data_IF_467343629371
#
_entry.id   IF_467343629371
#
_cell.length_a   1.000
_cell.length_b   1.000
_cell.length_c   1.000
_cell.angle_alpha   90.00
_cell.angle_beta   90.00
_cell.angle_gamma   90.00
#
_symmetry.space_group_name_H-M   'P 1'
#
loop_
_entity.id
_entity.type
_entity.pdbx_description
1 polymer ?
#
# COMPACT_ATOMS: atom_id res chain seq x y z
N UNK A 1 7.62 16.77 4.29
CA UNK A 1 6.74 16.48 5.34
C UNK A 1 6.65 15.09 4.66
N UNK A 2 7.08 14.80 3.43
CA UNK A 2 6.56 13.71 2.81
C UNK A 2 6.88 12.22 3.79
N UNK A 3 8.11 11.72 4.32
CA UNK A 3 8.81 10.36 5.00
C UNK A 3 7.76 10.45 5.78
N UNK A 4 7.00 11.14 7.16
CA UNK A 4 6.11 10.50 7.49
C UNK A 4 4.90 9.91 7.32
N UNK A 5 4.15 10.29 6.72
CA UNK A 5 3.02 9.73 5.86
C UNK A 5 3.36 8.08 5.28
N UNK A 6 4.75 8.07 4.48
CA UNK A 6 5.53 7.27 3.84
C UNK A 6 5.71 5.82 5.08
N UNK A 7 5.84 6.76 6.33
CA UNK A 7 5.90 5.43 7.38
C UNK A 7 4.55 5.23 8.00
N UNK A 8 4.08 6.13 8.15
CA UNK A 8 2.84 5.87 8.84
C UNK A 8 1.70 5.07 7.83
N UNK A 9 1.69 5.10 6.57
CA UNK A 9 1.28 4.27 6.01
C UNK A 9 1.46 2.57 5.96
N UNK A 10 2.68 2.17 5.85
CA UNK A 10 4.01 1.11 6.07
C UNK A 10 3.59 0.70 7.32
N UNK A 11 3.40 1.57 8.41
CA UNK A 11 3.30 1.15 9.93
C UNK A 11 1.69 0.56 9.99
N UNK A 12 0.67 1.54 9.55
CA UNK A 12 -0.37 1.10 9.28
C UNK A 12 -0.76 -0.45 8.66
N UNK A 13 -0.54 -0.56 7.68
CA UNK A 13 -0.77 -1.73 6.41
C UNK A 13 0.17 -2.56 7.35
N UNK A 14 1.35 -2.79 7.66
CA UNK A 14 1.81 -4.20 8.13
C UNK A 14 1.45 -4.16 9.58
N UNK A 15 1.25 -3.31 10.58
CA UNK A 15 0.18 -3.58 12.16
C UNK A 15 -1.31 -4.74 11.46
N UNK A 16 -1.88 -4.49 10.58
CA UNK A 16 -3.02 -4.60 10.26
C UNK A 16 -2.37 -5.93 9.11
N UNK A 17 -1.96 -5.62 8.80
CA UNK A 17 -1.69 -7.61 8.39
C UNK A 17 -0.88 -8.34 9.77
N UNK A 18 -0.10 -8.31 10.27
CA UNK A 18 0.11 -8.75 11.02
C UNK A 18 -0.93 -9.57 12.63
N UNK A 19 -1.86 -8.40 12.29
CA UNK A 19 -3.15 -9.01 13.07
C UNK A 19 -4.00 -9.65 12.45
N UNK A 20 -4.06 -9.87 11.52
CA UNK A 20 -4.98 -10.64 10.20
C UNK A 20 -3.84 -12.26 9.97
N UNK A 21 -2.67 -12.09 10.47
CA UNK A 21 -1.57 -13.41 9.94
C UNK A 21 -0.64 -13.39 11.07
N UNK A 22 -1.50 -13.85 12.08
CA UNK A 22 -0.56 -14.50 13.30
C UNK A 22 0.13 -15.19 13.03
N UNK A 23 0.70 -15.70 12.25
CA UNK A 23 1.85 -16.51 12.06
C UNK A 23 3.25 -16.06 11.37
N UNK A 24 3.14 -14.66 11.24
CA UNK A 24 4.51 -13.98 10.44
C UNK A 24 5.32 -13.15 11.18
N UNK A 25 6.36 -13.08 11.08
CA UNK A 25 7.39 -12.35 11.89
C UNK A 25 7.52 -10.93 11.21
N UNK A 26 7.52 -10.13 12.55
CA UNK A 26 7.66 -9.07 12.59
C UNK A 26 8.50 -8.18 11.63
N UNK A 27 9.47 -8.99 11.37
CA UNK A 27 10.58 -8.46 10.62
C UNK A 27 10.66 -9.37 9.47
N UNK A 28 9.57 -10.17 8.86
CA UNK A 28 9.41 -10.75 7.82
C UNK A 28 9.42 -9.81 6.14
N UNK A 29 10.11 -10.67 5.52
CA UNK A 29 11.09 -10.11 4.14
C UNK A 29 9.57 -8.85 3.32
N UNK A 30 8.66 -9.23 3.69
CA UNK A 30 7.55 -8.83 3.10
C UNK A 30 7.11 -7.47 3.46
N UNK A 31 7.98 -7.35 4.98
CA UNK A 31 7.61 -5.43 5.22
C UNK A 31 8.81 -5.00 4.44
N UNK A 32 9.89 -5.29 4.02
CA UNK A 32 10.84 -4.70 3.51
C UNK A 32 10.42 -4.31 1.98
N UNK A 33 9.61 -5.27 1.38
CA UNK A 33 8.81 -4.99 0.08
C UNK A 33 8.17 -4.35 -0.06
N UNK A 34 7.04 -4.35 1.12
CA UNK A 34 6.01 -2.97 1.16
C UNK A 34 6.75 -1.65 1.54
N UNK A 35 7.78 -1.23 2.05
CA UNK A 35 8.91 -0.22 2.38
C UNK A 35 9.17 0.13 1.18
N UNK A 36 9.75 -0.71 -0.14
CA UNK A 36 10.11 -0.32 -1.11
C UNK A 36 9.53 0.11 -2.46
N UNK A 37 7.78 -0.66 -2.29
CA UNK A 37 7.20 -0.12 -2.77
C UNK A 37 6.62 0.75 -2.48
N UNK A 38 5.92 1.52 -1.53
CA UNK A 38 5.56 2.41 -0.90
C UNK A 38 6.47 3.91 -1.00
N UNK A 39 8.00 3.15 -1.15
CA UNK A 39 8.88 4.45 -1.52
C UNK A 39 8.98 4.50 -3.05
N UNK A 40 8.61 3.64 -4.01
CA UNK A 40 8.99 4.38 -5.52
C UNK A 40 7.65 4.79 -6.22
N UNK A 41 6.39 4.85 -5.13
CA UNK A 41 5.55 5.48 -5.71
C UNK A 41 5.29 7.11 -5.45
N UNK A 42 6.15 7.69 -4.43
CA UNK A 42 6.85 8.94 -5.01
C UNK A 42 6.93 9.19 -6.30
N UNK A 43 8.12 8.60 -7.12
CA UNK A 43 8.24 9.18 -8.41
C UNK A 43 7.12 9.86 -9.43
N UNK A 44 5.54 9.10 -9.05
CA UNK A 44 4.48 9.67 -9.29
C UNK A 44 3.78 10.42 -9.15
N UNK A 45 4.32 11.38 -7.53
CA UNK A 45 3.96 12.97 -7.03
C UNK A 45 2.43 12.21 -6.41
N UNK A 46 2.38 11.13 -5.52
CA UNK A 46 1.19 11.06 -4.63
C UNK A 46 2.36 10.90 -3.53
N UNK A 47 1.85 11.69 -2.50
CA UNK A 47 2.49 12.24 -1.22
C UNK A 47 1.33 11.82 -0.21
N UNK A 48 -0.70 11.59 -0.59
CA UNK A 48 -1.80 11.81 0.06
C UNK A 48 -1.25 10.52 1.16
N UNK A 49 -1.60 10.55 2.49
CA UNK A 49 -1.31 9.58 3.41
C UNK A 49 -2.19 8.64 3.20
N UNK A 50 -3.88 9.04 2.34
CA UNK A 50 -5.21 8.18 2.22
C UNK A 50 -4.38 7.32 1.32
N UNK A 51 -3.75 7.59 0.18
CA UNK A 51 -4.26 6.76 -1.17
C UNK A 51 -2.89 6.36 -0.86
N UNK A 52 -1.70 6.78 -0.07
CA UNK A 52 -0.26 5.82 0.56
C UNK A 52 -0.80 4.26 1.01
N UNK A 53 -2.12 4.49 2.14
CA UNK A 53 -2.37 3.64 2.86
C UNK A 53 -3.26 2.74 2.26
N UNK A 54 -3.64 3.05 1.06
CA UNK A 54 -4.73 2.41 0.40
C UNK A 54 -3.96 1.65 -0.55
N UNK A 55 -2.77 1.79 -1.06
CA UNK A 55 -1.84 1.46 -2.15
C UNK A 55 -1.40 0.17 -1.02
N UNK A 56 -0.53 0.65 0.12
CA UNK A 56 -0.19 -0.13 0.97
C UNK A 56 -1.19 -1.42 1.69
N UNK A 57 -1.88 -1.10 1.73
CA UNK A 57 -2.68 -2.38 1.97
C UNK A 57 -3.05 -3.19 0.53
N UNK A 58 -3.64 -2.69 -0.02
CA UNK A 58 -3.89 -3.66 -1.69
C UNK A 58 -2.17 -4.30 -2.37
N UNK A 59 -1.72 -3.81 -1.67
CA UNK A 59 0.36 -4.59 -2.37
C UNK A 59 0.15 -5.87 -1.36
N UNK A 60 -0.09 -5.60 0.20
CA UNK A 60 -0.24 -6.56 1.12
C UNK A 60 -1.08 -7.60 0.87
N UNK A 61 -2.31 -7.39 0.51
CA UNK A 61 -3.07 -8.11 0.01
C UNK A 61 -3.25 -9.03 -1.14
N UNK A 62 -2.89 -8.17 -2.55
CA UNK A 62 -2.22 -9.01 -3.77
C UNK A 62 -0.65 -9.55 -3.48
N UNK A 63 -0.33 -9.69 -2.86
CA UNK A 63 1.47 -10.01 -2.25
C UNK A 63 0.89 -11.52 -2.10
N UNK A 64 -0.09 -11.45 -0.80
CA UNK A 64 -0.67 -13.60 -0.76
C UNK A 64 -1.53 -13.85 -1.97
N UNK A 65 -2.14 -13.26 -2.37
CA UNK A 65 -3.27 -13.68 -3.80
C UNK A 65 -2.40 -14.19 -4.88
N UNK A 66 -1.13 -13.47 -5.17
CA UNK A 66 0.18 -13.97 -5.88
C UNK A 66 1.12 -14.23 -6.33
N UNK A 67 1.53 -14.26 -4.54
CA UNK A 67 3.06 -14.80 -4.61
C UNK A 67 4.00 -14.30 -5.18
N UNK A 68 3.82 -12.94 -6.04
CA UNK A 68 4.92 -12.29 -6.66
C UNK A 68 4.62 -10.76 -6.54
N UNK A 69 5.94 -10.47 -6.28
CA UNK A 69 5.81 -9.16 -5.95
C UNK A 69 5.39 -7.64 -7.01
N UNK A 70 6.38 -8.21 -7.89
CA UNK A 70 5.33 -7.57 -9.60
C UNK A 70 4.39 -7.31 -9.65
N UNK A 71 3.87 -8.58 -9.83
CA UNK A 71 2.27 -8.64 -10.51
C UNK A 71 1.42 -7.93 -9.07
N UNK A 72 1.81 -7.99 -7.33
CA UNK A 72 1.36 -7.57 -6.32
C UNK A 72 1.13 -6.12 -6.76
N UNK A 73 2.49 -5.19 -6.90
CA UNK A 73 2.67 -3.78 -6.94
C UNK A 73 1.83 -3.42 -8.45
N UNK A 74 1.79 -3.98 -9.57
CA UNK A 74 0.67 -4.18 -10.47
C UNK A 74 -0.31 -3.63 -10.31
N UNK A 75 -1.18 -5.02 -9.88
CA UNK A 75 -2.39 -4.89 -8.82
C UNK A 75 -2.56 -3.58 -8.01
N UNK A 76 -1.90 -3.11 -7.06
CA UNK A 76 -2.04 -2.36 -6.32
C UNK A 76 -1.96 -0.90 -6.73
N UNK A 77 -1.21 -0.56 -7.90
CA UNK A 77 -0.95 0.61 -8.51
C UNK A 77 -2.82 0.41 -9.17
N UNK A 78 -2.95 -0.62 -10.16
CA UNK A 78 -4.59 -0.61 -10.59
C UNK A 78 -5.26 -0.38 -9.73
N UNK A 79 -5.67 -0.80 -8.35
CA UNK A 79 -6.89 -0.32 -7.02
C UNK A 79 -6.01 1.18 -6.63
N UNK A 80 -5.14 1.33 -6.93
CA UNK A 80 -4.98 2.87 -6.47
C UNK A 80 -5.68 4.10 -7.54
N UNK A 81 -5.95 3.60 -8.90
CA UNK A 81 -5.83 4.27 -9.81
C UNK A 81 -7.22 4.17 -9.94
N UNK A 82 -8.04 3.11 -9.84
CA UNK A 82 -9.53 3.05 -9.22
C UNK A 82 -9.93 3.71 -8.07
N UNK A 83 -9.08 3.28 -7.18
CA UNK A 83 -9.74 4.26 -6.17
C UNK A 83 -9.79 6.10 -6.19
N UNK A 84 -8.74 6.39 -7.08
CA UNK A 84 -8.71 7.78 -7.06
C UNK A 84 -9.56 8.52 -8.18
N UNK A 85 -9.92 7.71 -9.99
CA UNK A 85 -11.06 7.67 -10.61
C UNK A 85 -12.27 7.55 -9.50
N UNK A 86 -12.54 7.01 -8.68
CA UNK A 86 -13.90 7.25 -7.61
C UNK A 86 -13.88 7.84 -6.79
N UNK A 87 -12.82 8.49 -6.32
CA UNK A 87 -12.75 9.73 -5.72
C UNK A 87 -13.26 11.40 -6.64
N UNK A 88 -12.71 10.96 -8.27
CA UNK A 88 -13.35 12.21 -8.77
C UNK A 88 -14.75 11.83 -8.93
N UNK A 89 -15.38 10.93 -9.16
CA UNK A 89 -16.67 10.46 -9.78
C UNK A 89 -17.84 10.98 -8.29
N UNK A 90 -17.34 11.20 -7.11
CA UNK A 90 -17.99 11.46 -6.24
C UNK A 90 -18.44 12.99 -6.61
N UNK A 91 -19.87 13.53 -6.57
CA UNK A 91 -20.07 15.06 -6.89
C UNK A 91 -20.44 15.21 -5.24
N UNK A 92 -19.72 16.51 -4.89
CA UNK A 92 -19.85 17.61 -3.82
C UNK A 92 -21.45 17.32 -3.17
N UNK A 93 -21.93 16.95 -2.12
CA UNK A 93 -22.88 16.57 -1.71
C UNK A 93 -23.34 18.13 -0.44
#
# INVERSE_FOLDING_TARGET
MSSQAREGACAFAWRNYLLRHSGISENDNRRSALHRYISNLRDTGEDDFNLLQIAAVAYLKKLDELHDDRCARLAADQALAECLEASNSQPDR
#
